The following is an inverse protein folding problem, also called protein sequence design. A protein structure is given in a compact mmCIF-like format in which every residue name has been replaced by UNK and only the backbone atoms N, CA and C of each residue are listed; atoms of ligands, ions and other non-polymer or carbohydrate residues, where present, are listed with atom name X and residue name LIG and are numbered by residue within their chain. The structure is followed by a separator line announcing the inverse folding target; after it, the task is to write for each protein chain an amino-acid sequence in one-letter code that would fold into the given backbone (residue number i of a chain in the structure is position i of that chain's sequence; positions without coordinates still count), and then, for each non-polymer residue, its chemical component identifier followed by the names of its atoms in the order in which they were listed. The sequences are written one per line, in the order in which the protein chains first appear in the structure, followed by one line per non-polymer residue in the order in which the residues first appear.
data_IF_860018360054
#
_entry.id   IF_860018360054
#
_cell.length_a   1.000
_cell.length_b   1.000
_cell.length_c   1.000
_cell.angle_alpha   90.00
_cell.angle_beta   90.00
_cell.angle_gamma   90.00
#
_symmetry.space_group_name_H-M   'P 1'
#
loop_
_entity.id
_entity.type
_entity.pdbx_description
1 polymer ?
#
# COMPACT_ATOMS: atom_id res chain seq x y z
N UNK A 1 18.48 2.76 -10.77
CA UNK A 1 17.09 1.93 -10.33
C UNK A 1 15.90 2.40 -10.85
N UNK A 2 15.06 1.72 -11.11
CA UNK A 2 13.83 2.51 -11.84
C UNK A 2 13.22 3.27 -10.56
N UNK A 3 12.99 4.44 -10.75
CA UNK A 3 12.49 5.12 -9.55
C UNK A 3 10.89 4.68 -9.43
N UNK A 4 10.58 4.20 -8.80
CA UNK A 4 8.66 4.59 -8.12
C UNK A 4 7.73 5.88 -8.67
N UNK A 5 7.09 5.90 -9.15
CA UNK A 5 6.33 7.13 -9.42
C UNK A 5 6.00 8.05 -8.01
N UNK A 6 6.31 9.31 -8.19
CA UNK A 6 5.93 10.19 -6.86
C UNK A 6 4.32 9.55 -6.20
N UNK A 7 3.51 9.27 -6.23
CA UNK A 7 2.91 9.09 -5.82
C UNK A 7 3.04 7.92 -5.00
N UNK A 8 3.68 6.57 -5.28
CA UNK A 8 3.87 5.61 -4.45
C UNK A 8 5.14 5.75 -3.41
N UNK A 9 6.41 7.03 -3.77
CA UNK A 9 7.25 7.20 -2.94
C UNK A 9 6.50 8.04 -1.43
N UNK A 10 5.54 8.91 -2.42
CA UNK A 10 4.46 9.70 -1.13
C UNK A 10 3.76 8.37 -0.46
N UNK A 11 3.22 7.78 -0.93
CA UNK A 11 2.55 6.42 0.13
C UNK A 11 3.37 5.76 0.68
N UNK A 12 4.51 5.33 0.82
CA UNK A 12 5.40 4.71 1.23
C UNK A 12 6.02 5.20 2.34
N UNK A 13 6.25 6.80 2.08
CA UNK A 13 6.95 8.19 3.28
C UNK A 13 5.62 7.21 4.80
N UNK A 14 4.39 8.18 4.11
CA UNK A 14 2.88 7.70 5.13
C UNK A 14 2.97 6.44 5.78
N UNK A 15 3.43 5.39 4.92
CA UNK A 15 3.12 3.91 5.70
C UNK A 15 4.22 4.09 6.61
N UNK A 16 5.41 4.49 6.83
CA UNK A 16 6.70 4.32 7.01
C UNK A 16 6.41 5.15 8.48
N UNK A 17 5.41 6.58 7.84
CA UNK A 17 5.71 7.51 9.45
C UNK A 17 4.51 6.34 10.57
N UNK A 18 3.47 5.75 9.82
CA UNK A 18 2.48 5.28 10.51
C UNK A 18 3.16 3.94 11.33
N UNK A 19 4.05 3.51 10.70
CA UNK A 19 4.37 2.16 11.22
C UNK A 19 4.89 2.65 12.64
N UNK A 20 6.07 3.64 12.85
CA UNK A 20 6.34 4.13 14.17
C UNK A 20 5.51 4.43 14.82
N UNK A 21 4.12 4.78 14.65
CA UNK A 21 3.81 5.11 16.48
C UNK A 21 2.52 3.56 16.12
N UNK A 22 2.57 2.70 15.02
CA UNK A 22 1.12 1.72 15.01
C UNK A 22 1.77 -0.56 15.24
N UNK A 23 0.58 -0.65 15.05
CA UNK A 23 1.75 -2.05 15.10
C UNK A 23 2.39 -2.15 13.56
N UNK A 24 2.79 -3.20 13.44
CA UNK A 24 3.63 -3.94 12.13
C UNK A 24 2.82 -3.58 10.87
N UNK A 25 3.10 -2.98 10.39
CA UNK A 25 2.56 -3.01 8.44
C UNK A 25 3.60 -4.19 7.66
N UNK A 26 2.64 -4.83 7.28
CA UNK A 26 3.25 -6.21 5.54
C UNK A 26 3.17 -5.34 4.83
N UNK A 27 3.83 -4.99 3.92
CA UNK A 27 3.64 -5.22 2.60
C UNK A 27 4.66 -6.06 1.32
N UNK A 28 3.64 -5.73 0.08
CA UNK A 28 4.94 -6.27 -0.75
C UNK A 28 4.87 -5.09 -2.02
N UNK A 29 6.37 -5.11 -2.34
CA UNK A 29 6.65 -4.72 -3.49
C UNK A 29 6.63 -5.02 -4.77
N UNK A 30 5.73 -5.47 -5.47
CA UNK A 30 5.08 -6.45 -5.99
C UNK A 30 4.10 -7.24 -6.12
N UNK A 31 3.72 -7.78 -6.80
CA UNK A 31 2.54 -8.82 -6.57
C UNK A 31 2.66 -10.24 -7.72
N UNK A 32 2.13 -10.95 -7.35
CA UNK A 32 2.15 -12.00 -8.69
C UNK A 32 0.14 -11.94 -9.02
N UNK A 33 0.10 -11.76 -10.45
CA UNK A 33 -1.25 -12.36 -10.77
C UNK A 33 -1.32 -12.96 -12.27
N UNK A 34 -2.10 -14.11 -12.52
CA UNK A 34 -2.01 -14.96 -12.99
C UNK A 34 -0.72 -14.95 -13.46
N UNK A 35 0.00 -15.96 -12.73
CA UNK A 35 1.12 -16.27 -13.01
C UNK A 35 2.55 -15.28 -13.06
N UNK A 36 1.71 -13.63 -13.44
CA UNK A 36 2.90 -12.74 -13.95
C UNK A 36 3.79 -12.02 -12.41
N UNK A 37 4.57 -11.22 -12.76
CA UNK A 37 5.10 -10.29 -11.78
C UNK A 37 4.58 -8.70 -11.96
N UNK A 38 4.05 -8.25 -11.51
CA UNK A 38 3.36 -7.45 -11.63
C UNK A 38 4.04 -6.47 -10.72
N UNK A 39 4.24 -5.15 -10.54
CA UNK A 39 4.92 -3.77 -9.58
C UNK A 39 3.75 -3.19 -9.39
N UNK A 40 4.15 -2.82 -7.93
CA UNK A 40 3.16 -1.59 -7.04
C UNK A 40 3.68 -1.92 -5.88
N UNK A 41 2.87 -1.42 -4.74
CA UNK A 41 2.43 -1.11 -3.45
C UNK A 41 1.32 -2.35 -3.36
N UNK A 42 1.47 -3.54 -2.74
CA UNK A 42 0.42 -4.45 -1.83
C UNK A 42 0.36 -4.37 -0.09
N UNK A 43 -0.32 -3.97 0.34
CA UNK A 43 -0.40 -4.17 1.87
C UNK A 43 -1.02 -5.52 1.96
N UNK A 44 -0.64 -6.15 2.56
CA UNK A 44 -0.42 -7.55 3.18
C UNK A 44 -1.49 -7.79 4.30
N UNK A 45 -0.87 -6.84 5.04
CA UNK A 45 -1.25 -6.71 6.65
C UNK A 45 -1.29 -5.42 7.38
N UNK A 46 -2.24 -4.89 7.85
CA UNK A 46 -1.96 -3.03 8.77
C UNK A 46 -3.14 -3.25 9.55
N UNK A 47 -2.69 -2.50 10.58
CA UNK A 47 -3.45 -2.43 11.78
C UNK A 47 -4.82 -1.54 11.33
N UNK A 48 -5.89 -1.62 11.96
CA UNK A 48 -7.04 -0.56 11.07
C UNK A 48 -7.10 0.84 11.19
N UNK A 49 -6.25 1.37 11.80
CA UNK A 49 -5.75 3.10 11.97
C UNK A 49 -5.26 3.72 10.58
N UNK A 50 -4.02 2.55 10.15
CA UNK A 50 -3.32 2.93 8.93
C UNK A 50 -4.59 2.80 8.01
N UNK A 51 -5.45 1.76 8.13
CA UNK A 51 -6.43 2.15 6.59
C UNK A 51 -7.25 3.31 7.03
N UNK A 52 -7.80 3.45 8.01
CA UNK A 52 -8.37 4.63 8.80
C UNK A 52 -8.02 5.81 7.96
N UNK A 53 -6.70 5.66 8.42
CA UNK A 53 -5.67 7.15 7.88
C UNK A 53 -5.62 7.06 6.29
N UNK A 54 -5.44 6.41 5.78
CA UNK A 54 -5.12 6.23 4.21
C UNK A 54 -6.44 6.36 3.81
N UNK A 55 -7.73 6.76 3.72
CA UNK A 55 -8.97 6.72 3.99
C UNK A 55 -9.04 8.34 3.67
N UNK A 56 -9.24 9.00 4.82
CA UNK A 56 -8.92 10.24 5.29
C UNK A 56 -8.20 10.87 4.39
N UNK A 57 -6.98 10.58 4.23
CA UNK A 57 -5.49 10.87 3.40
C UNK A 57 -5.98 11.14 1.89
N UNK A 58 -7.10 10.83 1.94
CA UNK A 58 -7.66 11.00 -0.02
C UNK A 58 -6.95 9.68 -0.57
N UNK A 59 -6.75 8.11 -0.45
CA UNK A 59 -7.04 7.45 -1.00
C UNK A 59 -7.73 6.17 -0.79
N UNK A 60 -8.12 5.36 -1.94
CA UNK A 60 -8.81 4.35 -2.45
C UNK A 60 -8.06 2.96 -1.57
N UNK A 61 -9.10 1.59 -0.62
CA UNK A 61 -8.24 0.59 -1.09
C UNK A 61 -8.79 -0.58 -1.60
N UNK A 62 -8.55 -0.98 -2.37
CA UNK A 62 -9.19 -2.09 -3.24
C UNK A 62 -8.69 -3.37 -3.07
N UNK A 63 -9.32 -3.99 -2.39
CA UNK A 63 -8.69 -5.68 -1.99
C UNK A 63 -9.04 -6.40 -3.29
N UNK A 64 -7.95 -7.06 -3.62
CA UNK A 64 -7.82 -7.95 -5.01
C UNK A 64 -7.30 -9.02 -3.66
N UNK A 65 -8.40 -10.58 -3.77
CA UNK A 65 -8.22 -11.53 -3.36
C UNK A 65 -7.03 -12.53 -3.97
N UNK A 66 -6.32 -13.35 -2.98
CA UNK A 66 -4.93 -13.97 -3.06
C UNK A 66 -3.95 -13.39 -2.89
N UNK A 67 -3.94 -11.89 -3.13
CA UNK A 67 -3.18 -10.73 -3.26
C UNK A 67 -2.63 -9.60 -2.17
N UNK A 68 -3.83 -9.07 -2.21
CA UNK A 68 -3.81 -8.13 -0.85
C UNK A 68 -4.71 -6.50 -1.14
N UNK A 69 -4.16 -6.07 -0.65
CA UNK A 69 -5.02 -4.63 -0.42
C UNK A 69 -4.05 -3.37 -1.64
N UNK A 70 -4.52 -3.58 -2.48
CA UNK A 70 -4.07 -1.90 -3.29
C UNK A 70 -4.65 -0.45 -3.11
N UNK A 71 -4.05 0.48 -3.01
CA UNK A 71 -3.75 1.70 -2.89
C UNK A 71 -3.43 2.52 -3.57
N UNK A 72 -4.93 3.54 -3.84
CA UNK A 72 -4.85 4.18 -4.79
C UNK A 72 -5.32 5.57 -4.86
N UNK A 73 -4.64 6.46 -4.95
CA UNK A 73 -4.71 7.96 -5.00
C UNK A 73 -5.80 8.53 -5.54
N UNK A 74 -7.12 8.94 -5.21
CA UNK A 74 -8.29 10.02 -5.37
C UNK A 74 -7.64 10.74 -6.84
N UNK A 75 -7.43 10.90 -7.78
CA UNK A 75 -7.24 11.73 -8.70
C UNK A 75 -7.72 12.87 -8.85
#
# INVERSE_FOLDING_TARGET
MKIYDTDTQELLKILLDLQESTAPIKLSIGYVKDGIVNKGLVLIDAPPVVTTTLIEAGYSLDITEGIGVHINKYK
#
